data_IF_140108432220
#
_entry.id   IF_140108432220
#
_cell.length_a   1.000
_cell.length_b   1.000
_cell.length_c   1.000
_cell.angle_alpha   90.00
_cell.angle_beta   90.00
_cell.angle_gamma   90.00
#
_symmetry.space_group_name_H-M   'P 1'
#
loop_
_entity.id
_entity.type
_entity.pdbx_description
1 polymer ?
#
# COMPACT_ATOMS: atom_id res chain seq x y z
N UNK A 1 -3.05 17.12 15.81
CA UNK A 1 -3.71 16.01 16.34
C UNK A 1 -2.13 15.04 16.32
N UNK A 2 -1.56 14.44 17.34
CA UNK A 2 -0.57 13.56 17.71
C UNK A 2 -1.01 12.22 17.44
N UNK A 3 0.36 11.13 16.40
CA UNK A 3 0.16 9.85 16.16
C UNK A 3 0.09 9.06 17.69
N UNK A 4 -0.09 9.18 18.87
CA UNK A 4 0.08 8.61 20.04
C UNK A 4 -2.13 8.82 20.39
N UNK A 5 -2.39 9.68 19.46
CA UNK A 5 -4.12 9.27 20.29
C UNK A 5 -4.50 8.09 19.18
N UNK A 6 -3.87 7.33 17.91
CA UNK A 6 -4.01 6.28 17.48
C UNK A 6 -3.97 5.24 18.19
N UNK A 7 -3.67 5.53 19.93
CA UNK A 7 -2.75 4.05 20.66
C UNK A 7 -4.00 2.56 21.10
N UNK A 8 -5.17 3.15 20.49
CA UNK A 8 -6.34 2.68 21.22
C UNK A 8 -6.71 1.41 19.81
N UNK A 9 -6.16 2.08 18.98
CA UNK A 9 -6.60 0.84 17.52
C UNK A 9 -5.60 0.32 16.48
N UNK A 10 -4.24 1.29 16.86
CA UNK A 10 -3.49 1.09 16.26
C UNK A 10 -1.82 0.33 17.15
N UNK A 11 -1.59 -1.09 16.67
CA UNK A 11 0.05 -1.48 16.97
C UNK A 11 1.13 -0.40 17.64
N UNK A 12 1.60 -0.24 18.72
CA UNK A 12 2.20 0.90 19.79
C UNK A 12 4.04 0.40 18.59
N UNK A 13 3.93 -0.71 18.20
CA UNK A 13 5.55 -0.71 17.03
C UNK A 13 5.16 0.31 15.74
N UNK A 14 3.92 0.72 15.28
CA UNK A 14 3.98 1.41 14.14
C UNK A 14 3.92 3.15 14.54
N UNK A 15 3.39 3.22 15.66
CA UNK A 15 3.22 4.57 16.20
C UNK A 15 4.79 4.39 16.46
N UNK A 16 5.81 4.02 17.49
CA UNK A 16 7.04 3.63 17.53
C UNK A 16 7.69 4.21 16.08
N UNK A 17 7.54 3.71 14.99
CA UNK A 17 8.00 3.53 13.46
C UNK A 17 7.62 5.05 13.28
N UNK A 18 6.51 5.73 13.28
CA UNK A 18 6.23 7.28 13.02
C UNK A 18 7.28 8.13 13.64
N UNK A 19 7.50 8.02 15.21
CA UNK A 19 7.98 8.96 15.62
C UNK A 19 9.69 8.95 15.39
N UNK A 20 10.26 7.32 14.91
CA UNK A 20 11.77 7.48 14.49
C UNK A 20 11.65 7.56 12.98
N UNK A 21 10.70 7.92 12.31
CA UNK A 21 10.68 8.29 11.31
C UNK A 21 10.96 10.12 10.74
N UNK A 22 10.46 10.55 12.38
CA UNK A 22 10.59 12.03 12.34
C UNK A 22 9.13 12.66 12.39
N UNK A 23 8.14 12.15 12.59
CA UNK A 23 6.39 12.36 12.25
C UNK A 23 6.40 12.14 14.26
N UNK A 24 5.85 13.59 14.78
CA UNK A 24 5.46 14.03 15.69
C UNK A 24 3.81 14.39 15.41
N UNK A 25 3.61 15.15 14.59
CA UNK A 25 2.16 15.72 14.58
C UNK A 25 1.41 14.97 12.83
N UNK A 26 0.45 14.58 12.82
CA UNK A 26 -0.38 14.00 11.72
C UNK A 26 -0.73 15.08 11.25
N UNK A 27 -1.05 15.11 9.80
CA UNK A 27 -1.13 16.53 8.72
C UNK A 27 -2.82 15.94 8.67
N UNK A 28 -3.19 17.24 7.62
CA UNK A 28 -4.97 17.11 7.87
C UNK A 28 -5.38 15.71 7.08
N UNK A 29 -4.31 15.38 6.06
CA UNK A 29 -5.06 14.12 5.39
C UNK A 29 -4.78 12.57 6.13
N UNK A 30 -3.35 12.80 7.30
CA UNK A 30 -3.30 11.44 8.05
C UNK A 30 -4.22 11.87 9.14
N UNK A 31 -4.64 12.58 9.39
CA UNK A 31 -6.28 12.69 10.45
C UNK A 31 -7.65 12.62 9.91
N UNK A 32 -8.19 12.78 8.82
CA UNK A 32 -8.69 12.13 8.27
C UNK A 32 -8.80 10.71 7.30
N UNK A 33 -7.94 10.45 7.21
CA UNK A 33 -7.65 9.20 6.48
C UNK A 33 -7.50 7.95 7.16
N UNK A 34 -6.75 7.83 8.08
CA UNK A 34 -6.28 6.89 8.97
C UNK A 34 -7.73 6.33 9.83
N UNK A 35 -8.56 7.22 10.38
CA UNK A 35 -9.75 6.18 10.87
C UNK A 35 -11.17 5.63 10.05
N UNK A 36 -10.89 6.30 8.94
CA UNK A 36 -11.87 5.84 8.24
C UNK A 36 -11.39 4.66 7.08
N UNK A 37 -9.76 4.64 6.61
CA UNK A 37 -9.11 3.17 6.19
C UNK A 37 -8.78 2.06 7.80
N UNK A 38 -9.19 2.44 8.48
CA UNK A 38 -9.08 1.56 10.10
C UNK A 38 -10.47 0.68 9.84
N UNK A 39 -11.44 1.68 9.60
CA UNK A 39 -13.10 1.39 9.80
C UNK A 39 -13.59 0.24 8.44
N UNK A 40 -12.56 0.54 7.12
CA UNK A 40 -12.38 -0.39 6.03
C UNK A 40 -13.61 0.36 5.31
N UNK A 41 -13.43 1.71 5.30
CA UNK A 41 -14.14 2.36 4.15
C UNK A 41 -13.96 2.86 2.95
N UNK A 42 -13.97 2.22 1.88
CA UNK A 42 -13.91 3.03 0.30
C UNK A 42 -13.81 4.64 0.73
N UNK A 43 -12.73 5.17 -0.15
CA UNK A 43 -12.41 6.33 0.26
C UNK A 43 -12.14 7.47 -0.87
N UNK A 44 -12.21 8.11 -1.50
CA UNK A 44 -11.07 9.06 -2.30
C UNK A 44 -10.76 10.42 -1.75
N UNK A 45 -9.76 10.03 -1.62
CA UNK A 45 -8.27 11.30 -0.81
C UNK A 45 -7.90 12.51 -1.98
N UNK A 46 -8.30 13.80 -1.80
CA UNK A 46 -7.72 14.78 -2.38
C UNK A 46 -6.42 15.42 -1.70
N UNK A 47 -5.41 15.37 -2.03
CA UNK A 47 -4.19 16.09 -1.26
C UNK A 47 -3.01 16.50 -2.11
N UNK A 48 -2.68 17.31 -2.13
CA UNK A 48 -1.28 17.51 -2.70
C UNK A 48 -0.33 16.82 -2.45
N UNK A 49 1.12 16.70 -3.33
CA UNK A 49 2.43 15.53 -2.97
C UNK A 49 2.46 16.07 -2.37
N UNK A 50 3.39 15.59 -1.27
CA UNK A 50 4.67 15.71 -0.15
C UNK A 50 3.72 15.68 0.83
N UNK A 51 1.96 15.56 1.53
CA UNK A 51 1.67 15.98 2.30
C UNK A 51 1.45 14.56 3.05
N UNK A 52 2.65 13.57 2.60
CA UNK A 52 2.52 12.37 3.83
C UNK A 52 1.22 11.69 4.03
N UNK A 53 0.65 11.46 2.49
CA UNK A 53 -0.37 10.22 2.33
C UNK A 53 0.45 8.64 2.19
N UNK A 54 1.75 8.74 1.85
CA UNK A 54 1.85 6.96 2.66
C UNK A 54 1.74 6.75 3.61
N UNK A 55 2.39 7.75 4.84
CA UNK A 55 1.80 7.59 6.19
C UNK A 55 0.52 7.00 6.28
N UNK A 56 -0.37 8.04 5.74
CA UNK A 56 -2.05 8.10 5.82
C UNK A 56 -2.69 6.78 5.64
N UNK A 57 -2.17 6.18 4.33
CA UNK A 57 -2.47 4.71 4.29
C UNK A 57 -1.62 3.48 4.55
N UNK A 58 -0.66 4.13 4.87
CA UNK A 58 0.82 2.76 5.48
C UNK A 58 0.21 2.10 6.87
N UNK A 59 -0.21 3.55 7.99
CA UNK A 59 -0.71 2.43 9.34
C UNK A 59 -1.96 1.93 9.27
N UNK A 60 -3.29 1.96 8.59
CA UNK A 60 -3.90 1.44 8.47
C UNK A 60 -3.69 0.01 7.39
N UNK A 61 -3.12 0.11 6.37
CA UNK A 61 -2.49 -1.49 6.14
C UNK A 61 -1.71 -2.47 6.89
N UNK A 62 -0.32 -1.55 7.42
CA UNK A 62 0.34 -2.39 8.54
C UNK A 62 -0.54 -3.08 9.43
N UNK A 63 -1.63 -2.02 10.46
CA UNK A 63 -2.27 -2.68 11.35
C UNK A 63 -3.28 -3.83 10.82
N UNK A 64 -3.65 -3.82 9.71
CA UNK A 64 -4.54 -4.69 9.14
C UNK A 64 -3.71 -5.87 8.34
N UNK A 65 -2.62 -6.09 8.00
CA UNK A 65 -1.35 -6.93 8.02
C UNK A 65 -0.90 -7.71 8.70
N UNK A 66 -0.47 -6.89 9.71
CA UNK A 66 -0.22 -7.81 10.88
C UNK A 66 -0.59 -8.79 11.58
N UNK A 67 0.01 -10.09 11.86
CA UNK A 67 -0.53 -11.25 12.19
C UNK A 67 -0.48 -12.08 11.29
N UNK A 68 -0.92 -11.32 10.28
CA UNK A 68 -1.34 -12.56 8.71
C UNK A 68 0.07 -13.40 8.32
N UNK A 69 -0.10 -14.63 7.52
CA UNK A 69 0.96 -15.49 7.17
C UNK A 69 1.33 -14.63 5.31
N UNK A 70 3.06 -14.49 5.67
CA UNK A 70 3.41 -13.72 4.28
C UNK A 70 2.73 -14.17 2.77
N UNK A 71 2.45 -15.42 2.96
CA UNK A 71 1.81 -16.80 1.78
C UNK A 71 0.88 -15.70 0.28
N UNK A 72 -0.02 -15.47 0.89
CA UNK A 72 -0.71 -14.42 0.36
C UNK A 72 -0.77 -13.08 0.88
N UNK A 73 -0.53 -11.51 -0.03
CA UNK A 73 -0.54 -10.57 0.30
C UNK A 73 -2.24 -9.93 0.66
N UNK A 74 -2.34 -9.37 1.52
CA UNK A 74 -3.28 -8.45 2.20
C UNK A 74 -3.63 -7.40 1.69
N UNK A 75 -2.41 -6.32 1.22
CA UNK A 75 -2.94 -4.98 0.62
C UNK A 75 -1.76 -4.89 -0.48
N UNK A 76 -2.41 -4.60 -1.61
CA UNK A 76 -2.04 -3.73 -2.69
C UNK A 76 -2.11 -2.10 -3.08
N UNK A 77 -0.62 -1.65 -2.80
CA UNK A 77 -0.68 -0.28 -3.38
C UNK A 77 -0.19 -0.52 -4.96
N UNK A 78 -0.75 0.44 -5.55
CA UNK A 78 -0.80 0.82 -7.16
C UNK A 78 -0.16 2.32 -7.08
N UNK A 79 0.71 2.22 -7.70
CA UNK A 79 1.10 3.65 -8.45
C UNK A 79 1.41 3.88 -9.67
N UNK A 80 1.54 5.14 -10.40
CA UNK A 80 2.20 5.01 -12.04
C UNK A 80 3.59 4.98 -12.07
N UNK A 81 4.74 5.14 -11.85
CA UNK A 81 6.25 5.12 -11.96
C UNK A 81 6.35 4.32 -11.04
N UNK A 82 7.75 4.22 -11.25
CA UNK A 82 8.82 2.89 -10.35
C UNK A 82 9.00 3.73 -9.53
N UNK A 83 9.53 5.07 -10.13
CA UNK A 83 9.94 5.89 -8.52
C UNK A 83 9.28 6.09 -7.46
N UNK A 84 7.64 6.54 -7.91
CA UNK A 84 7.15 6.24 -6.95
C UNK A 84 6.53 4.95 -6.16
N UNK A 85 6.70 4.09 -7.12
CA UNK A 85 6.20 2.31 -6.40
C UNK A 85 7.45 2.09 -5.43
N UNK A 86 8.37 2.31 -5.41
CA UNK A 86 10.11 2.07 -5.02
C UNK A 86 10.04 2.83 -3.62
N UNK A 87 9.68 4.29 -3.52
CA UNK A 87 9.56 5.44 -2.57
C UNK A 87 8.46 4.65 -1.28
N UNK A 88 7.34 4.69 -2.37
CA UNK A 88 6.30 4.03 -1.30
C UNK A 88 6.62 3.00 -0.54
N UNK A 89 7.05 1.70 -1.10
CA UNK A 89 7.53 0.81 -0.66
C UNK A 89 8.64 0.93 0.48
N UNK A 90 9.74 1.64 0.23
CA UNK A 90 10.82 2.56 1.05
C UNK A 90 9.94 3.04 2.39
N UNK A 91 9.24 3.86 1.91
CA UNK A 91 8.33 4.53 2.82
C UNK A 91 7.51 3.37 3.78
N UNK A 92 6.56 2.35 3.16
CA UNK A 92 6.17 1.47 4.17
C UNK A 92 7.15 0.22 5.00
N UNK A 93 8.06 0.16 3.97
CA UNK A 93 9.47 -0.98 5.18
C UNK A 93 9.91 0.30 6.33
N UNK A 94 10.42 1.34 6.80
CA UNK A 94 10.69 1.99 7.16
C UNK A 94 9.36 2.24 8.29
N UNK A 95 7.73 2.33 7.91
CA UNK A 95 7.11 2.42 8.97
C UNK A 95 6.93 1.15 9.47
N UNK A 96 7.06 -0.08 8.92
CA UNK A 96 7.03 -1.31 9.43
C UNK A 96 8.35 -2.03 10.18
N UNK A 97 9.48 -1.24 10.19
CA UNK A 97 10.76 -1.46 11.03
C UNK A 97 10.52 -2.04 12.30
N UNK A 98 9.39 -2.01 12.94
CA UNK A 98 9.35 -2.65 14.51
C UNK A 98 8.25 -3.78 14.28
N UNK A 99 7.91 -4.04 13.18
CA UNK A 99 7.24 -5.83 13.06
C UNK A 99 7.85 -6.53 11.67
N UNK A 100 8.47 -7.33 12.44
CA UNK A 100 9.59 -8.09 11.33
C UNK A 100 8.69 -9.18 10.76
N UNK A 101 7.40 -9.28 11.18
CA UNK A 101 6.73 -10.23 10.41
C UNK A 101 6.29 -9.93 9.08
N UNK A 102 6.35 -8.41 9.00
CA UNK A 102 5.73 -7.89 7.63
C UNK A 102 6.68 -7.50 6.71
N UNK A 103 6.30 -8.21 5.38
CA UNK A 103 7.26 -8.10 4.64
C UNK A 103 6.40 -7.38 2.94
N UNK A 104 7.08 -6.14 2.48
CA UNK A 104 6.70 -5.32 1.60
C UNK A 104 7.70 -5.45 0.37
N UNK A 105 6.86 -6.04 -0.92
CA UNK A 105 7.73 -6.11 -2.19
C UNK A 105 7.32 -5.58 -3.37
N UNK A 106 8.12 -4.56 -4.10
CA UNK A 106 8.11 -3.53 -4.62
C UNK A 106 8.17 -4.12 -6.37
N UNK A 107 7.14 -4.23 -7.27
CA UNK A 107 7.23 -4.68 -8.66
C UNK A 107 6.93 -3.37 -9.78
N UNK A 108 7.55 -3.52 -10.45
CA UNK A 108 7.78 -2.41 -11.68
C UNK A 108 8.31 -2.78 -12.96
N UNK A 109 7.77 -2.36 -14.35
CA UNK A 109 8.56 -2.44 -15.50
C UNK A 109 9.67 -2.07 -15.46
N UNK A 110 10.91 -2.44 -16.39
CA UNK A 110 11.95 -2.06 -16.49
C UNK A 110 13.32 -2.50 -15.91
N UNK A 111 12.66 -3.60 -14.79
CA UNK A 111 13.66 -4.54 -14.32
C UNK A 111 13.24 -6.08 -14.42
N UNK A 112 14.28 -6.69 -13.76
CA UNK A 112 14.30 -8.16 -14.40
C UNK A 112 13.27 -8.82 -13.38
N UNK A 113 12.30 -9.56 -14.58
CA UNK A 113 11.02 -10.19 -13.71
C UNK A 113 11.18 -11.47 -12.92
N UNK A 114 12.20 -12.15 -13.14
CA UNK A 114 12.63 -13.47 -12.63
C UNK A 114 12.91 -12.72 -10.92
N UNK A 115 13.76 -11.74 -10.59
CA UNK A 115 14.26 -11.14 -9.57
C UNK A 115 12.72 -10.95 -8.58
N UNK A 116 11.79 -10.27 -9.53
CA UNK A 116 10.59 -10.15 -8.62
C UNK A 116 9.40 -10.99 -8.18
N UNK A 117 9.71 -12.28 -9.10
CA UNK A 117 9.10 -13.42 -9.28
C UNK A 117 9.64 -14.69 -7.56
N UNK A 118 10.95 -13.92 -7.93
CA UNK A 118 11.46 -14.78 -6.59
C UNK A 118 11.38 -14.29 -5.16
N UNK A 119 11.27 -13.21 -5.52
CA UNK A 119 10.86 -12.07 -4.09
C UNK A 119 9.37 -12.53 -3.73
N UNK A 120 8.14 -12.51 -4.69
CA UNK A 120 7.17 -12.64 -4.61
C UNK A 120 6.54 -13.86 -3.96
N UNK A 121 7.61 -15.04 -4.56
CA UNK A 121 7.31 -16.69 -4.15
C UNK A 121 7.69 -16.90 -2.87
N UNK A 122 8.61 -16.33 -2.37
CA UNK A 122 9.44 -16.07 -1.07
C UNK A 122 8.09 -15.48 -0.06
N UNK A 123 7.16 -15.00 -0.47
CA UNK A 123 5.81 -14.35 0.19
C UNK A 123 5.57 -13.08 0.63
N UNK A 124 4.87 -12.18 1.12
CA UNK A 124 4.58 -10.70 1.47
C UNK A 124 3.69 -10.80 1.73
N UNK A 125 3.22 -9.51 2.95
CA UNK A 125 2.15 -9.00 3.56
C UNK A 125 1.11 -7.67 2.30
N UNK A 126 2.50 -7.19 1.51
CA UNK A 126 2.40 -5.86 0.91
C UNK A 126 2.97 -5.81 -0.09
N UNK A 127 2.32 -5.78 -0.93
CA UNK A 127 2.74 -5.60 -2.46
C UNK A 127 2.58 -4.12 -3.22
N UNK A 128 3.84 -2.92 -3.32
CA UNK A 128 3.39 -2.47 -3.96
C UNK A 128 4.16 -2.40 -5.47
N UNK A 129 2.92 -1.52 -6.54
CA UNK A 129 3.18 -1.84 -7.78
C UNK A 129 3.39 -0.95 -8.92
N UNK A 130 3.40 -0.62 -9.86
CA UNK A 130 2.65 -0.17 -11.41
C UNK A 130 2.17 -1.49 -11.63
N UNK A 131 0.49 -0.52 -12.46
CA UNK A 131 -0.17 -1.86 -12.53
C UNK A 131 -0.10 -2.97 -13.96
N UNK A 132 0.68 -2.68 -15.09
CA UNK A 132 0.83 -3.79 -15.74
C UNK A 132 1.68 -4.44 -15.14
N UNK A 133 2.63 -4.40 -14.53
CA UNK A 133 3.77 -4.79 -13.95
C UNK A 133 3.00 -6.10 -12.74
N UNK A 134 2.45 -5.91 -12.05
CA UNK A 134 1.54 -6.86 -11.04
C UNK A 134 0.73 -7.62 -12.41
N UNK A 135 0.40 -7.82 -13.29
CA UNK A 135 -0.70 -7.65 -13.98
C UNK A 135 -0.08 -9.26 -14.60
N UNK A 136 1.48 -8.82 -15.00
CA UNK A 136 2.47 -9.63 -15.19
C UNK A 136 2.78 -10.80 -14.42
N UNK A 137 3.42 -10.61 -13.01
CA UNK A 137 3.19 -10.99 -12.44
C UNK A 137 1.83 -12.48 -11.91
N UNK A 138 0.97 -11.93 -12.12
CA UNK A 138 -0.21 -12.28 -11.80
C UNK A 138 -0.28 -13.53 -12.84
N UNK A 139 -0.03 -13.36 -13.75
CA UNK A 139 -0.30 -14.22 -15.11
C UNK A 139 0.59 -15.01 -14.94
N UNK A 140 2.08 -14.94 -14.22
CA UNK A 140 3.00 -15.66 -14.31
C UNK A 140 2.64 -16.74 -13.14
N UNK A 141 1.72 -16.79 -12.26
CA UNK A 141 1.52 -17.22 -10.98
C UNK A 141 2.16 -17.40 -10.25
N UNK A 142 3.13 -15.81 -9.97
CA UNK A 142 3.86 -15.73 -9.52
C UNK A 142 3.38 -14.92 -8.06
N UNK A 143 2.05 -14.99 -8.13
CA UNK A 143 1.61 -13.67 -7.16
C UNK A 143 0.03 -14.32 -7.28
N UNK A 144 -0.25 -14.39 -6.00
CA UNK A 144 -2.05 -15.43 -5.94
C UNK A 144 -2.32 -13.56 -4.83
N UNK A 145 -3.37 -13.33 -5.85
CA UNK A 145 -4.66 -11.59 -4.82
C UNK A 145 -5.81 -12.48 -4.45
N UNK A 146 -6.32 -13.46 -3.93
CA UNK A 146 -7.14 -13.83 -3.33
C UNK A 146 -7.07 -13.52 -2.15
N UNK A 147 -6.26 -13.50 -1.50
CA UNK A 147 -5.88 -12.85 0.16
C UNK A 147 -6.41 -10.99 0.36
N UNK A 148 -6.21 -10.58 -0.81
CA UNK A 148 -6.22 -9.60 -0.92
C UNK A 148 -7.33 -8.58 0.04
N UNK A 149 -7.36 -8.11 0.96
CA UNK A 149 -8.14 -7.11 1.59
C UNK A 149 -8.50 -5.69 1.14
N UNK A 150 -7.27 -4.84 1.09
CA UNK A 150 -7.27 -3.29 0.62
C UNK A 150 -6.51 -3.60 -0.35
N UNK A 151 -7.00 -2.71 -1.22
CA UNK A 151 -5.74 -1.62 -2.25
C UNK A 151 -6.15 -0.17 -1.91
N UNK A 152 -5.07 0.39 -2.41
CA UNK A 152 -4.40 1.76 -2.53
C UNK A 152 -4.21 2.34 -3.75
N UNK A 153 -4.79 3.27 -4.74
CA UNK A 153 -3.93 4.13 -5.96
C UNK A 153 -3.74 5.34 -5.23
N UNK A 154 -2.57 5.39 -5.41
CA UNK A 154 -1.75 6.71 -5.42
C UNK A 154 -1.62 7.32 -6.60
N UNK A 155 -1.73 8.15 -6.50
CA UNK A 155 -1.65 9.46 -8.26
C UNK A 155 -2.56 8.85 -9.28
N UNK A 156 -3.61 8.39 -8.88
CA UNK A 156 -4.82 7.79 -9.40
C UNK A 156 -4.89 8.42 -11.10
N UNK A 157 -5.40 9.95 -11.26
CA UNK A 157 -5.23 10.41 -12.08
C UNK A 157 -3.89 10.43 -12.81
N UNK A 158 -3.10 10.35 -12.51
CA UNK A 158 -1.83 9.97 -13.32
C UNK A 158 -2.04 8.47 -13.95
N UNK A 159 -2.36 7.53 -13.35
CA UNK A 159 -2.41 6.37 -14.16
C UNK A 159 -3.77 5.88 -14.59
N UNK A 160 -4.65 7.12 -14.96
CA UNK A 160 -5.73 7.41 -15.92
C UNK A 160 -4.92 7.55 -17.00
N UNK A 161 -4.51 8.79 -16.70
CA UNK A 161 -3.71 9.58 -17.44
C UNK A 161 -2.62 9.00 -18.68
N UNK A 162 -1.69 7.96 -18.09
CA UNK A 162 -0.84 7.14 -18.47
C UNK A 162 -1.47 6.18 -19.52
N UNK A 163 -2.66 5.83 -19.57
CA UNK A 163 -3.69 4.53 -20.26
C UNK A 163 -3.90 3.76 -19.39
N UNK A 164 -3.07 3.28 -17.90
CA UNK A 164 -3.19 2.44 -17.03
C UNK A 164 -5.04 2.33 -16.49
N UNK A 165 -5.73 2.46 -16.73
CA UNK A 165 -6.98 2.64 -16.52
C UNK A 165 -7.62 0.77 -16.76
N UNK A 166 -7.61 0.61 -17.54
CA UNK A 166 -7.92 -1.15 -18.14
C UNK A 166 -7.21 -2.54 -16.87
N UNK A 167 -5.80 -2.36 -16.50
CA UNK A 167 -5.18 -2.87 -15.86
C UNK A 167 -5.51 -2.67 -14.50
N UNK A 168 -5.63 -0.91 -14.13
CA UNK A 168 -6.44 -1.18 -12.96
C UNK A 168 -7.69 -1.77 -12.57
N UNK A 169 -8.61 -1.39 -13.58
CA UNK A 169 -9.76 -2.11 -13.40
C UNK A 169 -9.81 -3.82 -13.46
N UNK A 170 -9.05 -4.25 -14.24
CA UNK A 170 -8.59 -5.69 -14.29
C UNK A 170 -8.40 -6.13 -12.98
N UNK A 171 -7.10 -5.65 -12.32
CA UNK A 171 -6.59 -5.70 -10.77
C UNK A 171 -7.93 -5.87 -9.64
N UNK A 172 -8.34 -4.80 -9.71
CA UNK A 172 -9.66 -4.33 -8.96
C UNK A 172 -10.88 -5.96 -9.49
N UNK A 173 -11.13 -6.12 -10.22
CA UNK A 173 -12.14 -7.33 -10.73
C UNK A 173 -10.97 -8.74 -10.22
N UNK A 174 -9.95 -8.45 -10.06
CA UNK A 174 -9.57 -10.03 -9.31
C UNK A 174 -9.12 -9.91 -8.01
N UNK A 175 -9.57 -9.07 -6.96
CA UNK A 175 -9.51 -8.58 -5.74
C UNK A 175 -10.86 -9.34 -5.18
N UNK A 176 -10.95 -10.68 -5.07
CA UNK A 176 -12.45 -11.20 -4.65
C UNK A 176 -12.56 -10.93 -2.62
N UNK A 177 -11.64 -11.30 -2.25
CA UNK A 177 -11.44 -10.22 -1.11
C UNK A 177 -11.94 -9.17 -0.36
N UNK A 178 -11.84 -8.48 -0.90
CA UNK A 178 -11.70 -6.74 -1.00
C UNK A 178 -12.42 -5.92 -0.17
N UNK A 179 -12.19 -6.32 1.00
CA UNK A 179 -13.24 -5.06 1.98
C UNK A 179 -13.01 -3.52 1.75
N UNK A 180 -12.18 -2.71 1.24
CA UNK A 180 -11.87 -2.21 1.03
C UNK A 180 -10.79 -1.20 -0.11
N UNK A 181 -11.19 0.03 -1.06
CA UNK A 181 -10.59 0.74 -2.02
C UNK A 181 -10.39 1.86 -1.67
N UNK A 182 -9.21 2.29 -1.52
CA UNK A 182 -9.03 4.16 -1.16
C UNK A 182 -7.87 4.45 -2.41
N UNK A 183 -8.47 5.51 -3.34
CA UNK A 183 -7.89 6.32 -4.00
C UNK A 183 -7.27 7.88 -3.27
N UNK A 184 -5.81 7.82 -3.99
CA UNK A 184 -5.50 9.45 -3.54
C UNK A 184 -5.02 9.92 -4.78
N UNK A 185 -5.06 11.58 -4.77
CA UNK A 185 -4.63 12.15 -6.07
C UNK A 185 -4.53 13.47 -5.77
N UNK A 186 -3.76 14.23 -6.44
CA UNK A 186 -3.66 15.70 -6.31
C UNK A 186 -4.41 16.21 -6.64
N UNK A 187 -5.20 15.94 -7.51
CA UNK A 187 -6.21 16.76 -8.77
C UNK A 187 -7.31 16.48 -8.57
#
# INVERSE_FOLDING_TARGET
MNFTELSSSVRPEIIRATQAMGYTEMTEIQQKAIPLMLAGHDMIAKAPTGTGKTVAFGIPILQKAAGFPAGAPKAVVLSPTRELAQQIAQDLTNLAQFLPEIRVVCVYGGAGLEKQQKQLKAGCQIVVATPGRLMDHYRHHALDLSQVTTIVLDEADEMLNMGFYKDVRGIIDLLKSRESLSMFSAT
#
